data_IF_311229821080
#
_entry.id   IF_311229821080
#
_cell.length_a   1.000
_cell.length_b   1.000
_cell.length_c   1.000
_cell.angle_alpha   90.00
_cell.angle_beta   90.00
_cell.angle_gamma   90.00
#
_symmetry.space_group_name_H-M   'P 1'
#
loop_
_entity.id
_entity.type
_entity.pdbx_description
1 polymer ?
#
# COMPACT_ATOMS: atom_id res chain seq x y z
N UNK A 1 -8.80 2.18 -5.78
CA UNK A 1 -8.97 1.67 -4.77
C UNK A 1 -10.81 0.68 -4.71
N UNK A 2 -11.43 1.58 -4.78
CA UNK A 2 -13.25 1.08 -4.95
C UNK A 2 -13.37 -0.65 -5.59
N UNK A 3 -12.94 -0.79 -6.88
CA UNK A 3 -12.98 -1.67 -7.39
C UNK A 3 -12.05 -3.08 -6.91
N UNK A 4 -11.13 -2.78 -6.18
CA UNK A 4 -10.05 -4.04 -5.44
C UNK A 4 -11.08 -4.24 -4.23
N UNK A 5 -11.58 -3.25 -3.73
CA UNK A 5 -12.71 -3.82 -2.32
C UNK A 5 -13.71 -4.41 -2.59
N UNK A 6 -14.41 -4.20 -3.67
CA UNK A 6 -15.32 -4.96 -4.33
C UNK A 6 -15.20 -6.27 -4.07
N UNK A 7 -13.64 -6.50 -5.38
CA UNK A 7 -13.49 -8.01 -5.41
C UNK A 7 -13.24 -8.74 -4.45
N UNK A 8 -12.64 -7.83 -3.44
CA UNK A 8 -12.40 -8.86 -2.08
C UNK A 8 -13.56 -9.53 -1.48
N UNK A 9 -14.44 -8.51 -1.12
CA UNK A 9 -15.98 -8.28 -0.62
C UNK A 9 -16.62 -9.02 -1.35
N UNK A 10 -16.87 -9.59 -2.67
CA UNK A 10 -17.43 -10.64 -3.44
C UNK A 10 -16.91 -11.95 -3.37
N UNK A 11 -15.55 -12.26 -3.28
CA UNK A 11 -14.69 -13.30 -2.56
C UNK A 11 -15.23 -14.04 -1.44
N UNK A 12 -15.37 -12.84 -0.52
CA UNK A 12 -15.82 -13.19 0.99
C UNK A 12 -17.29 -13.44 1.17
N UNK A 13 -17.93 -12.88 0.46
CA UNK A 13 -19.33 -12.94 0.85
C UNK A 13 -19.91 -11.64 1.38
N UNK A 14 -19.02 -10.91 1.44
CA UNK A 14 -19.15 -9.64 1.96
C UNK A 14 -20.34 -8.45 1.41
N UNK A 15 -21.60 -7.48 2.53
CA UNK A 15 -21.78 -7.22 1.10
C UNK A 15 -21.46 -5.66 1.05
N UNK A 16 -21.15 -5.24 2.19
CA UNK A 16 -20.61 -3.36 2.30
C UNK A 16 -18.90 -3.65 1.51
N UNK A 17 -18.40 -3.64 0.80
CA UNK A 17 -16.93 -3.12 0.31
C UNK A 17 -16.02 -2.57 1.15
N UNK A 18 -17.14 -1.30 2.04
CA UNK A 18 -16.36 -0.53 2.99
C UNK A 18 -16.26 -1.40 4.38
N UNK A 19 -16.49 -2.99 4.64
CA UNK A 19 -16.36 -3.47 5.68
C UNK A 19 -14.84 -3.50 5.93
N UNK A 20 -14.89 -2.77 7.25
CA UNK A 20 -13.67 -2.41 8.16
C UNK A 20 -12.54 -3.96 7.70
N UNK A 21 -13.05 -5.62 7.46
CA UNK A 21 -12.46 -6.33 7.15
C UNK A 21 -11.39 -6.29 5.92
N UNK A 22 -12.80 -5.88 4.90
CA UNK A 22 -12.31 -5.97 3.59
C UNK A 22 -11.47 -4.60 2.78
N UNK A 23 -11.40 -3.53 3.92
CA UNK A 23 -10.27 -2.16 3.80
C UNK A 23 -9.14 -2.43 4.21
N UNK A 24 -9.34 -3.30 5.22
CA UNK A 24 -7.95 -3.90 5.89
C UNK A 24 -7.37 -4.44 5.09
N UNK A 25 -8.22 -5.93 4.42
CA UNK A 25 -7.17 -6.87 3.26
C UNK A 25 -6.83 -5.69 2.33
N UNK A 26 -7.04 -5.00 1.95
CA UNK A 26 -6.91 -4.16 0.56
C UNK A 26 -5.76 -3.58 1.18
N UNK A 27 -5.73 -2.63 2.47
CA UNK A 27 -4.70 -2.04 2.86
C UNK A 27 -3.18 -2.19 3.67
N UNK A 28 -3.58 -3.12 4.66
CA UNK A 28 -2.75 -3.68 5.36
C UNK A 28 -2.49 -5.20 5.05
N UNK A 29 -3.37 -5.97 3.99
CA UNK A 29 -3.55 -6.97 4.34
C UNK A 29 -4.24 -7.98 5.82
N UNK A 30 -5.04 -9.23 5.44
CA UNK A 30 -5.76 -10.03 6.05
C UNK A 30 -5.63 -11.44 5.52
N UNK A 31 -6.81 -12.25 5.88
CA UNK A 31 -6.63 -13.86 5.34
C UNK A 31 -7.94 -13.40 4.01
N UNK A 32 -8.23 -12.59 4.13
CA UNK A 32 -9.39 -12.18 3.51
C UNK A 32 -8.97 -12.24 1.68
N UNK A 33 -7.76 -11.76 2.01
CA UNK A 33 -7.09 -12.38 0.38
C UNK A 33 -6.85 -13.77 -0.08
N UNK A 34 -6.85 -14.82 0.71
CA UNK A 34 -6.61 -16.19 0.24
C UNK A 34 -7.24 -16.43 -0.40
N UNK A 35 -9.27 -15.98 -0.26
CA UNK A 35 -10.61 -16.20 -0.86
C UNK A 35 -10.51 -15.49 -1.94
N UNK A 36 -9.62 -14.87 -2.72
CA UNK A 36 -9.66 -13.75 -4.07
C UNK A 36 -9.17 -15.14 -5.02
N UNK A 37 -9.40 -15.77 -5.60
CA UNK A 37 -9.17 -16.66 -6.96
C UNK A 37 -8.69 -15.76 -7.82
N UNK A 38 -7.32 -16.71 -8.47
CA UNK A 38 -6.22 -16.54 -9.85
C UNK A 38 -7.61 -15.93 -10.88
N UNK A 39 -8.18 -16.44 -11.55
CA UNK A 39 -9.17 -16.18 -12.31
C UNK A 39 -9.60 -15.16 -12.10
N UNK A 40 -10.55 -14.63 -11.00
CA UNK A 40 -11.17 -13.11 -10.66
C UNK A 40 -10.42 -12.35 -10.27
N UNK A 41 -9.09 -12.24 -9.92
CA UNK A 41 -8.00 -11.36 -10.12
C UNK A 41 -7.38 -10.91 -11.39
N UNK A 42 -7.43 -12.23 -12.26
CA UNK A 42 -7.14 -11.64 -13.90
C UNK A 42 -7.83 -10.81 -14.42
N UNK A 43 -9.52 -11.69 -14.26
CA UNK A 43 -10.61 -10.83 -14.97
C UNK A 43 -10.69 -9.54 -14.44
N UNK A 44 -10.78 -9.39 -13.42
CA UNK A 44 -10.66 -7.82 -12.52
C UNK A 44 -9.64 -7.10 -12.64
N UNK A 45 -8.08 -7.19 -13.56
CA UNK A 45 -7.14 -6.56 -13.62
C UNK A 45 -7.34 -6.52 -15.46
N UNK A 46 -8.24 -7.80 -15.98
CA UNK A 46 -8.40 -6.74 -17.31
C UNK A 46 -10.05 -6.09 -17.51
N UNK A 47 -10.70 -6.14 -17.07
CA UNK A 47 -12.23 -5.59 -17.05
C UNK A 47 -12.57 -4.69 -16.51
N UNK A 48 -12.17 -4.52 -15.01
CA UNK A 48 -12.19 -3.54 -14.18
C UNK A 48 -10.76 -1.99 -14.09
N UNK A 49 -10.13 -2.78 -14.57
CA UNK A 49 -8.68 -2.24 -14.28
C UNK A 49 -8.10 -1.60 -15.82
N UNK A 50 -8.95 -2.36 -17.04
CA UNK A 50 -8.64 -2.07 -18.46
C UNK A 50 -7.33 -2.06 -18.65
N UNK A 51 -6.59 -2.72 -18.06
CA UNK A 51 -5.29 -2.55 -18.49
C UNK A 51 -4.66 -3.07 -19.76
N UNK A 52 -5.46 -3.87 -20.21
CA UNK A 52 -5.30 -4.09 -22.36
C UNK A 52 -5.36 -2.90 -22.51
N UNK A 53 -5.91 -1.89 -22.38
CA UNK A 53 -6.13 -0.80 -23.36
C UNK A 53 -5.06 0.46 -22.75
N UNK A 54 -4.62 0.07 -21.60
CA UNK A 54 -3.57 0.91 -20.90
C UNK A 54 -1.92 0.89 -21.22
N UNK A 55 -1.68 -0.57 -21.12
CA UNK A 55 -0.20 -1.23 -21.55
C UNK A 55 -0.02 -2.11 -22.52
N UNK A 56 1.05 -1.79 -22.96
CA UNK A 56 1.16 -2.78 -24.84
C UNK A 56 2.15 -3.92 -24.18
N UNK A 57 2.40 -5.20 -25.00
CA UNK A 57 2.08 -6.47 -24.81
C UNK A 57 3.67 -7.08 -23.57
N UNK A 58 4.59 -6.31 -23.87
CA UNK A 58 5.42 -6.54 -23.00
C UNK A 58 5.01 -6.42 -21.58
N UNK A 59 4.20 -5.22 -21.12
CA UNK A 59 3.60 -4.94 -19.69
C UNK A 59 2.78 -5.82 -19.39
N UNK A 60 2.10 -6.12 -20.26
CA UNK A 60 0.55 -7.05 -19.71
C UNK A 60 1.45 -8.71 -19.27
N UNK A 61 1.80 -9.16 -20.12
CA UNK A 61 2.82 -10.40 -20.04
C UNK A 61 3.73 -10.58 -18.43
N UNK A 62 4.46 -9.33 -18.39
CA UNK A 62 4.65 -9.28 -16.74
C UNK A 62 4.04 -9.11 -15.86
N UNK A 63 2.68 -8.39 -15.73
CA UNK A 63 2.12 -8.32 -15.14
C UNK A 63 1.09 -9.31 -14.81
N UNK A 64 0.54 -10.13 -15.89
CA UNK A 64 -0.27 -11.50 -15.76
C UNK A 64 0.32 -12.47 -15.39
N UNK A 65 1.79 -12.77 -15.66
CA UNK A 65 3.03 -13.66 -15.40
C UNK A 65 2.96 -13.71 -13.61
N UNK A 66 2.74 -12.69 -13.11
CA UNK A 66 2.93 -12.61 -11.35
C UNK A 66 1.16 -13.47 -11.21
N UNK A 67 0.17 -13.59 -11.47
CA UNK A 67 -1.13 -13.92 -11.31
C UNK A 67 -0.99 -15.47 -10.79
N UNK A 68 -0.36 -16.67 -11.58
CA UNK A 68 0.16 -17.56 -11.13
C UNK A 68 1.00 -18.33 -10.29
N UNK A 69 1.41 -16.68 -9.72
CA UNK A 69 2.36 -17.13 -8.99
C UNK A 69 2.20 -16.17 -7.46
N UNK A 70 0.43 -16.17 -7.46
CA UNK A 70 -0.06 -16.17 -6.48
C UNK A 70 -0.24 -14.61 -6.19
N UNK A 71 -0.14 -13.86 -6.93
CA UNK A 71 -0.93 -12.50 -6.67
C UNK A 71 -1.99 -12.26 -6.31
N UNK A 72 -1.99 -11.25 -5.50
CA UNK A 72 -3.01 -10.95 -4.75
C UNK A 72 -3.42 -9.38 -4.53
N UNK A 73 -4.60 -9.25 -4.83
CA UNK A 73 -5.22 -7.76 -4.71
C UNK A 73 -5.10 -6.78 -3.49
N UNK A 74 -3.84 -6.81 -3.23
CA UNK A 74 -3.28 -6.19 -2.15
C UNK A 74 -3.11 -4.28 -2.81
N UNK A 75 -2.79 -3.01 -1.93
CA UNK A 75 -2.32 -1.90 -2.27
C UNK A 75 -1.13 -1.86 -2.97
N UNK A 76 -0.08 -2.93 -1.91
CA UNK A 76 1.84 -3.05 -2.60
C UNK A 76 1.61 -3.60 -3.43
N UNK A 77 0.97 -4.83 -4.06
CA UNK A 77 0.64 -5.06 -5.59
C UNK A 77 0.76 -4.69 -6.31
N UNK A 78 -0.56 -3.53 -6.30
CA UNK A 78 -0.89 -2.73 -7.33
C UNK A 78 0.17 -1.52 -7.78
N UNK A 79 0.67 -0.78 -6.38
CA UNK A 79 1.76 0.37 -6.35
C UNK A 79 3.54 -0.56 -7.31
N UNK A 80 3.40 -1.63 -6.84
CA UNK A 80 4.82 -2.26 -7.39
C UNK A 80 4.42 -2.62 -8.97
N UNK A 81 3.86 -3.51 -9.06
CA UNK A 81 3.27 -4.28 -10.02
C UNK A 81 2.74 -3.41 -11.53
N UNK A 82 1.49 -2.41 -10.97
CA UNK A 82 1.07 -1.00 -12.47
C UNK A 82 2.38 -0.13 -12.44
N UNK A 83 2.35 0.14 -13.55
CA UNK A 83 3.59 1.43 -13.34
C UNK A 83 3.43 2.29 -13.63
N UNK A 84 2.03 2.34 -13.82
CA UNK A 84 0.81 3.71 -13.95
C UNK A 84 0.08 4.33 -12.99
N UNK A 85 -0.20 5.38 -12.11
CA UNK A 85 -0.76 5.72 -11.15
C UNK A 85 -2.37 5.63 -12.00
N UNK A 86 -3.43 4.68 -11.41
CA UNK A 86 -4.49 4.99 -12.01
C UNK A 86 -5.49 6.35 -11.76
N UNK A 87 -5.02 7.40 -12.21
CA UNK A 87 -5.98 8.22 -11.51
C UNK A 87 -6.47 9.12 -12.80
N UNK A 88 -7.16 10.14 -12.84
CA UNK A 88 -7.10 11.37 -14.06
C UNK A 88 -5.91 12.06 -14.88
N UNK A 89 -5.30 11.43 -14.44
CA UNK A 89 -3.47 11.96 -15.25
C UNK A 89 -2.70 10.89 -14.82
N UNK A 90 -2.23 9.43 -16.34
CA UNK A 90 -1.92 8.59 -15.94
C UNK A 90 -0.37 9.11 -15.67
N UNK A 91 0.54 8.74 -14.51
CA UNK A 91 1.54 9.35 -14.39
C UNK A 91 2.46 8.39 -13.73
N UNK A 92 3.69 7.88 -14.40
CA UNK A 92 4.51 6.93 -14.29
C UNK A 92 5.21 6.90 -13.12
N UNK A 93 5.10 5.65 -11.95
CA UNK A 93 5.23 5.50 -10.85
C UNK A 93 7.24 5.70 -11.38
N UNK A 94 7.76 6.95 -10.44
CA UNK A 94 9.36 6.71 -9.74
C UNK A 94 9.36 6.17 -9.13
N UNK A 95 10.53 5.80 -8.19
CA UNK A 95 11.04 4.99 -6.91
C UNK A 95 10.69 6.09 -5.73
N UNK A 96 10.69 7.13 -5.80
CA UNK A 96 10.03 8.09 -4.91
C UNK A 96 8.34 7.85 -4.76
N UNK A 97 7.66 7.94 -5.72
CA UNK A 97 6.17 8.11 -5.44
C UNK A 97 5.84 6.49 -5.75
N UNK A 98 6.52 5.56 -5.82
CA UNK A 98 6.00 4.45 -5.52
C UNK A 98 6.45 4.09 -3.84
N UNK A 99 7.30 4.57 -3.22
CA UNK A 99 7.71 4.25 -1.92
C UNK A 99 6.73 5.81 -1.06
N UNK A 100 6.14 6.72 -1.52
CA UNK A 100 5.25 7.59 -1.34
C UNK A 100 4.21 6.52 -0.76
N UNK A 101 3.45 5.58 -2.07
CA UNK A 101 2.52 5.63 -2.61
C UNK A 101 2.05 4.31 -1.76
N UNK A 102 3.17 3.39 -1.50
CA UNK A 102 3.08 2.14 -0.87
C UNK A 102 2.42 2.41 0.58
N UNK A 103 1.60 1.33 1.25
CA UNK A 103 1.65 1.89 2.52
C UNK A 103 2.74 1.34 3.39
N UNK A 104 3.50 1.87 3.96
CA UNK A 104 4.76 1.55 4.86
C UNK A 104 4.55 1.53 6.02
N UNK A 105 4.59 0.27 7.02
CA UNK A 105 4.91 0.28 8.08
C UNK A 105 6.14 1.38 8.87
N UNK A 106 6.23 1.57 10.09
CA UNK A 106 6.47 2.92 10.47
C UNK A 106 6.60 2.66 12.04
N UNK A 107 7.52 3.34 12.70
CA UNK A 107 7.35 3.66 13.99
C UNK A 107 7.82 4.59 14.81
N UNK A 108 6.57 5.05 15.61
CA UNK A 108 7.00 6.54 15.65
C UNK A 108 8.56 6.76 17.11
N UNK A 109 8.78 7.77 16.73
CA UNK A 109 10.13 8.60 17.78
C UNK A 109 9.76 9.35 18.43
N UNK A 110 10.34 10.18 19.63
CA UNK A 110 10.31 10.47 20.72
C UNK A 110 9.96 11.69 20.42
N UNK A 111 10.04 12.67 19.00
CA UNK A 111 9.86 14.00 18.80
C UNK A 111 8.48 14.43 17.86
N UNK A 112 7.89 15.30 18.58
CA UNK A 112 6.98 16.20 17.55
C UNK A 112 7.43 17.61 17.95
N UNK A 113 6.68 17.61 16.73
CA UNK A 113 7.38 19.26 16.49
C UNK A 113 5.55 19.98 15.75
N UNK A 114 5.49 20.96 16.45
CA UNK A 114 3.66 21.56 16.21
C UNK A 114 4.60 23.23 15.12
N UNK A 115 3.48 23.06 13.89
CA UNK A 115 3.89 24.17 13.18
C UNK A 115 2.72 25.06 13.06
N UNK A 116 2.81 26.64 12.94
CA UNK A 116 1.50 26.97 13.32
C UNK A 116 1.42 27.70 11.73
N UNK A 117 1.01 26.43 10.91
CA UNK A 117 0.35 26.69 9.29
C UNK A 117 -0.70 25.52 9.22
N UNK A 118 -1.28 25.58 7.94
CA UNK A 118 -2.64 24.52 7.84
C UNK A 118 -2.19 23.13 8.44
N UNK A 119 -1.06 22.78 7.85
CA UNK A 119 -0.28 21.50 8.44
C UNK A 119 0.26 21.93 10.55
N UNK A 120 -0.42 21.15 11.02
CA UNK A 120 -0.52 21.20 12.12
C UNK A 120 0.61 20.81 13.05
N UNK A 121 0.64 19.59 12.79
CA UNK A 121 1.77 18.74 13.35
C UNK A 121 2.69 17.32 12.84
N UNK A 122 3.92 17.56 12.91
CA UNK A 122 4.50 16.36 12.70
C UNK A 122 5.21 15.59 13.43
N UNK A 123 5.81 14.66 13.29
CA UNK A 123 6.22 13.70 14.18
C UNK A 123 7.63 12.73 13.40
N UNK A 124 8.59 12.59 13.70
CA UNK A 124 9.67 11.83 13.49
C UNK A 124 9.42 10.36 13.35
N UNK A 125 9.62 9.42 12.36
CA UNK A 125 9.68 8.16 12.31
C UNK A 125 10.63 7.36 11.76
N UNK A 126 11.02 6.27 12.36
CA UNK A 126 11.40 5.07 11.66
C UNK A 126 11.09 4.49 10.54
N UNK A 127 11.44 3.89 9.48
CA UNK A 127 11.04 3.29 8.43
C UNK A 127 12.19 2.53 7.26
N UNK A 128 11.52 2.18 6.50
CA UNK A 128 12.48 0.92 5.14
C UNK A 128 11.66 1.96 4.54
N UNK A 129 12.99 2.55 3.55
CA UNK A 129 12.13 3.28 2.26
C UNK A 129 12.46 2.22 1.20
N UNK A 130 11.54 2.33 -0.43
CA UNK A 130 12.13 1.89 -0.95
C UNK A 130 13.82 1.96 -1.88
N UNK A 131 14.20 1.24 -2.43
CA UNK A 131 15.41 0.97 -2.98
C UNK A 131 15.53 0.44 -3.89
N UNK A 132 16.41 0.67 -5.08
CA UNK A 132 16.93 -0.37 -6.54
C UNK A 132 18.20 -0.78 -6.11
N UNK A 133 18.62 -1.87 -5.97
CA UNK A 133 19.80 -2.77 -5.89
C UNK A 133 20.03 -3.47 -7.00
N UNK A 134 20.98 -3.89 -7.75
CA UNK A 134 20.71 -5.24 -8.91
C UNK A 134 19.78 -5.14 -9.67
N UNK A 135 19.31 -4.21 -10.10
CA UNK A 135 17.53 -4.31 -10.68
C UNK A 135 16.91 -4.58 -10.23
N UNK A 136 16.78 -4.77 -8.72
CA UNK A 136 15.71 -5.24 -7.35
C UNK A 136 14.77 -4.23 -7.08
N UNK A 137 13.49 -3.75 -6.93
CA UNK A 137 13.08 -3.05 -6.25
C UNK A 137 12.96 -4.03 -4.38
N UNK A 138 13.37 -3.03 -3.19
CA UNK A 138 13.50 -4.01 -1.96
C UNK A 138 13.62 -2.54 -0.93
N UNK A 139 13.44 -2.82 0.26
CA UNK A 139 13.21 -2.25 1.44
C UNK A 139 14.45 -2.01 1.71
N UNK A 140 15.35 -0.59 1.94
CA UNK A 140 16.71 -0.05 2.11
C UNK A 140 16.64 -0.27 3.74
N UNK A 141 17.51 0.58 4.08
CA UNK A 141 18.15 0.24 5.81
C UNK A 141 17.16 1.05 6.41
N UNK A 142 16.52 1.14 7.51
CA UNK A 142 15.69 2.20 8.47
C UNK A 142 16.33 3.23 8.38
N UNK A 143 15.89 4.27 7.99
CA UNK A 143 15.68 5.69 8.32
C UNK A 143 14.94 6.66 9.15
N UNK A 144 15.19 7.52 9.44
CA UNK A 144 14.00 8.52 9.68
C UNK A 144 13.93 9.37 8.76
N UNK A 145 12.15 9.90 9.11
CA UNK A 145 11.11 10.50 8.23
C UNK A 145 10.46 11.37 8.65
N UNK A 146 10.19 12.50 8.54
CA UNK A 146 8.98 13.62 8.91
C UNK A 146 7.80 13.48 8.13
N UNK A 147 6.95 13.35 9.15
CA UNK A 147 5.51 12.19 8.72
C UNK A 147 4.53 13.29 9.29
N UNK A 148 3.28 13.64 8.43
CA UNK A 148 2.02 14.37 8.67
C UNK A 148 1.62 13.65 9.89
N UNK A 149 0.49 13.95 11.09
CA UNK A 149 -0.04 13.45 11.56
C UNK A 149 -1.45 14.37 11.68
N UNK A 150 -1.36 15.86 11.67
CA UNK A 150 -2.42 16.71 11.78
C UNK A 150 -2.67 17.74 10.76
N UNK A 151 -4.37 17.72 10.44
CA UNK A 151 -3.87 19.36 9.05
C UNK A 151 -5.48 20.03 9.90
N UNK A 152 -5.33 21.33 9.84
CA UNK A 152 -6.36 22.37 10.71
C UNK A 152 -6.63 22.10 11.90
N UNK A 153 -5.83 21.24 12.58
CA UNK A 153 -5.92 20.79 13.95
C UNK A 153 -7.17 19.77 14.45
N UNK A 154 -7.20 19.16 13.01
CA UNK A 154 -7.60 17.62 13.07
C UNK A 154 -6.52 16.90 12.55
N UNK A 155 -6.42 15.36 13.16
CA UNK A 155 -5.98 14.77 13.39
C UNK A 155 -6.41 13.28 12.76
N UNK A 156 -5.77 12.30 11.55
CA UNK A 156 -6.60 11.08 11.16
C UNK A 156 -6.43 10.06 12.53
N UNK A 157 -5.71 10.47 13.14
CA UNK A 157 -5.71 9.10 14.30
C UNK A 157 -5.23 10.20 15.61
N UNK A 158 -5.80 10.01 16.29
CA UNK A 158 -6.18 10.74 18.12
C UNK A 158 -5.06 10.62 18.83
N UNK A 159 -4.41 9.15 18.78
CA UNK A 159 -3.71 9.33 20.37
C UNK A 159 -2.21 8.25 19.39
N UNK A 160 -1.50 8.99 18.65
CA UNK A 160 -0.48 9.10 18.89
C UNK A 160 1.21 8.94 20.27
N UNK A 161 1.79 7.61 20.17
CA UNK A 161 2.62 7.87 20.99
C UNK A 161 3.90 7.15 20.44
N UNK A 162 5.18 8.05 21.02
CA UNK A 162 6.20 7.08 20.76
C UNK A 162 6.42 5.50 21.36
N UNK A 163 6.97 4.65 19.93
CA UNK A 163 7.11 3.74 20.24
C UNK A 163 5.44 2.69 19.40
N UNK A 164 4.88 3.31 19.02
CA UNK A 164 3.62 2.85 18.18
C UNK A 164 4.24 2.39 16.80
N UNK A 165 3.67 1.36 16.39
CA UNK A 165 3.40 1.00 14.85
C UNK A 165 2.25 1.70 14.08
N UNK A 166 3.13 2.32 12.84
CA UNK A 166 1.30 3.09 12.33
C UNK A 166 1.81 3.07 11.00
N UNK A 167 0.98 3.16 9.92
CA UNK A 167 1.08 3.41 8.40
C UNK A 167 1.33 4.31 7.98
N UNK A 168 1.98 4.20 6.96
CA UNK A 168 2.11 5.54 6.26
C UNK A 168 1.64 5.56 4.69
N UNK A 169 0.96 6.44 4.14
CA UNK A 169 0.49 6.85 2.97
C UNK A 169 0.76 8.41 2.53
N UNK A 170 1.92 8.38 1.80
CA UNK A 170 1.84 10.27 1.28
C UNK A 170 2.95 10.72 2.28
N UNK A 171 3.46 10.46 2.67
CA UNK A 171 4.08 10.58 4.31
C UNK A 171 3.32 11.33 5.16
N UNK A 172 1.89 10.64 5.35
CA UNK A 172 0.78 11.17 6.30
C UNK A 172 1.30 9.44 7.52
N UNK A 173 0.50 9.67 8.56
CA UNK A 173 0.51 8.91 9.48
C UNK A 173 -1.52 8.66 9.31
N UNK A 174 -1.33 7.36 8.74
CA UNK A 174 -3.13 6.70 8.49
C UNK A 174 -3.88 6.13 9.21
N UNK A 175 -3.02 5.24 9.82
CA UNK A 175 -3.40 4.71 11.00
C UNK A 175 -2.79 4.04 12.15
N UNK A 176 -3.00 4.02 13.96
CA UNK A 176 -1.78 2.95 14.87
C UNK A 176 -2.71 1.46 14.62
N UNK A 177 -0.94 0.55 14.34
CA UNK A 177 -1.02 -0.28 13.93
C UNK A 177 -1.03 -1.49 15.46
N UNK A 178 -1.96 -2.59 15.48
CA UNK A 178 -0.86 -3.51 16.63
C UNK A 178 0.24 -3.98 15.85
N UNK A 179 0.65 -5.13 17.10
CA UNK A 179 1.99 -5.57 16.50
C UNK A 179 1.57 -6.53 15.12
N UNK A 180 0.46 -7.09 15.38
CA UNK A 180 0.07 -8.21 14.46
C UNK A 180 -0.05 -7.86 12.90
N UNK A 181 -1.29 -6.75 13.25
CA UNK A 181 -1.15 -5.68 11.78
C UNK A 181 0.09 -5.17 11.16
N UNK A 182 0.51 -5.03 12.28
CA UNK A 182 2.71 -4.69 11.26
C UNK A 182 3.59 -5.27 10.94
N UNK A 183 3.00 -6.43 11.87
CA UNK A 183 3.64 -7.82 10.74
C UNK A 183 3.14 -7.98 9.57
N UNK A 184 2.26 -8.28 9.72
CA UNK A 184 1.53 -8.91 8.73
C UNK A 184 1.33 -7.92 7.14
N UNK A 185 1.70 -6.35 7.57
CA UNK A 185 1.90 -5.01 6.48
C UNK A 185 3.39 -5.55 5.68
N UNK A 186 3.70 -5.63 6.62
CA UNK A 186 5.54 -6.10 6.20
C UNK A 186 6.00 -7.35 5.92
N UNK A 187 5.10 -8.34 5.89
CA UNK A 187 4.46 -9.72 5.04
C UNK A 187 4.19 -9.67 3.81
N UNK A 188 3.04 -8.72 3.74
CA UNK A 188 2.67 -8.86 2.14
C UNK A 188 3.25 -7.38 1.48
N UNK A 189 3.82 -6.50 2.31
CA UNK A 189 5.01 -5.57 1.30
C UNK A 189 6.15 -6.89 0.74
N UNK A 190 7.02 -7.45 1.35
CA UNK A 190 7.34 -8.29 0.92
C UNK A 190 7.29 -9.84 -0.04
N UNK A 191 6.08 -10.19 0.46
CA UNK A 191 5.79 -11.37 -0.36
C UNK A 191 5.47 -10.10 -1.67
N UNK A 192 4.99 -8.65 -2.44
CA UNK A 192 5.03 -8.40 -3.69
C UNK A 192 5.95 -7.50 -3.98
N UNK A 193 7.32 -7.49 -3.25
CA UNK A 193 8.62 -7.06 -3.80
C UNK A 193 9.30 -8.50 -3.98
N UNK A 194 8.85 -9.59 -3.76
CA UNK A 194 9.51 -10.64 -4.02
C UNK A 194 8.67 -10.88 -6.08
N UNK A 195 7.31 -11.10 -5.53
CA UNK A 195 6.23 -10.82 -7.07
C UNK A 195 6.69 -9.91 -8.77
N UNK A 196 7.16 -8.60 -7.85
CA UNK A 196 7.67 -7.67 -9.01
C UNK A 196 9.35 -7.88 -9.43
N UNK A 197 9.75 -8.35 -8.34
CA UNK A 197 11.12 -9.13 -8.76
C UNK A 197 11.37 -10.32 -9.66
N UNK A 198 10.28 -10.93 -10.12
CA UNK A 198 10.84 -12.23 -10.92
C UNK A 198 10.76 -11.67 -12.59
#
# INVERSE_FOLDING_TARGET
MYPYLRLIAQANQIADPFNYKVVEAYWIGNELLENVSMQNFYRYLIDEQKLKKKFNLKLLEKVFGKIPMGAKPHHSFHVFNIPKRTGHYPVEHTLHTMDECRIAVARIKNQESRIKDNFSRKMIVEYQPLVIENNKLKLGQSVEKEVWTEINDKAFVKEIKAGDWVSLHWSWVCDVLTEGQAKNLERWTRYNLALVNL
#
